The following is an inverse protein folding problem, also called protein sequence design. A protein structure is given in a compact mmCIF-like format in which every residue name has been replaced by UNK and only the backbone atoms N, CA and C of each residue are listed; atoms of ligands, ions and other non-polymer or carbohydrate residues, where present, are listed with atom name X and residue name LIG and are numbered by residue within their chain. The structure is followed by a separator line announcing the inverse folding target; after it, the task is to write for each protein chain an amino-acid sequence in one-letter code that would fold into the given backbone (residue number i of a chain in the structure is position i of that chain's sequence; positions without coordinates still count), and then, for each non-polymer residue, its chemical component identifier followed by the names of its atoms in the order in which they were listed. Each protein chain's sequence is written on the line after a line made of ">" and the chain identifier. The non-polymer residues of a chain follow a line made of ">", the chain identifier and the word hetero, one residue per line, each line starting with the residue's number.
data_IF_629427519264
#
_entry.id   IF_629427519264
#
_cell.length_a   1.000
_cell.length_b   1.000
_cell.length_c   1.000
_cell.angle_alpha   90.00
_cell.angle_beta   90.00
_cell.angle_gamma   90.00
#
_symmetry.space_group_name_H-M   'P 1'
#
loop_
_entity.id
_entity.type
_entity.pdbx_description
1 polymer ?
#
# COMPACT_ATOMS: atom_id res chain seq x y z
N UNK A 1 12.70 19.55 0.90
CA UNK A 1 13.94 20.60 0.54
C UNK A 1 13.51 20.90 -0.78
N UNK A 2 13.06 20.59 -1.71
CA UNK A 2 12.94 21.04 -3.08
C UNK A 2 11.31 21.23 -3.62
N UNK A 3 10.72 21.12 -2.55
CA UNK A 3 9.45 21.52 -3.29
C UNK A 3 8.29 20.52 -4.01
N UNK A 4 8.87 19.52 -4.31
CA UNK A 4 8.56 18.86 -5.44
C UNK A 4 7.46 17.58 -4.84
N UNK A 5 6.32 16.94 -5.39
CA UNK A 5 5.44 15.93 -5.32
C UNK A 5 5.38 15.03 -6.19
N UNK A 6 5.45 13.93 -5.85
CA UNK A 6 6.02 12.73 -6.81
C UNK A 6 4.74 12.76 -7.43
N UNK A 7 3.73 12.11 -6.23
CA UNK A 7 2.14 12.16 -6.73
C UNK A 7 1.87 10.93 -7.66
N UNK A 8 2.67 10.14 -7.35
CA UNK A 8 2.86 8.17 -8.16
C UNK A 8 3.56 7.32 -7.34
N UNK A 9 3.51 7.58 -6.16
CA UNK A 9 4.32 6.78 -5.16
C UNK A 9 3.56 5.30 -5.21
N UNK A 10 4.33 3.80 -5.56
CA UNK A 10 3.52 2.85 -5.31
C UNK A 10 5.04 1.85 -5.65
N UNK A 11 4.20 0.43 -5.44
CA UNK A 11 5.72 -0.48 -5.60
C UNK A 11 6.44 -0.65 -6.95
N UNK A 12 5.57 -0.47 -7.83
CA UNK A 12 6.06 -0.12 -8.98
C UNK A 12 6.96 0.61 -9.70
N UNK A 13 6.70 1.77 -8.58
CA UNK A 13 7.97 2.35 -9.16
C UNK A 13 8.88 2.76 -8.24
N UNK A 14 8.87 1.48 -7.41
CA UNK A 14 10.34 1.68 -6.38
C UNK A 14 11.11 0.72 -7.06
N UNK A 15 12.22 0.87 -7.20
CA UNK A 15 13.21 -0.06 -8.14
C UNK A 15 13.91 -0.77 -6.83
N UNK A 16 14.54 -1.70 -6.85
CA UNK A 16 15.38 -2.46 -6.36
C UNK A 16 16.96 -2.82 -7.19
N UNK A 17 17.65 -2.83 -6.30
CA UNK A 17 19.17 -3.12 -6.87
C UNK A 17 18.92 -4.83 -6.58
N UNK A 18 20.32 -5.71 -7.58
CA UNK A 18 19.79 -6.86 -7.81
C UNK A 18 20.07 -7.37 -6.07
N UNK A 19 20.80 -7.07 -4.98
CA UNK A 19 21.00 -7.74 -4.21
C UNK A 19 20.05 -7.27 -2.65
N UNK A 20 18.95 -6.36 -3.64
CA UNK A 20 17.63 -5.98 -2.33
C UNK A 20 18.53 -5.08 -0.96
N UNK A 21 19.27 -4.51 -1.12
CA UNK A 21 20.08 -3.93 -0.34
C UNK A 21 19.48 -2.18 -0.44
N UNK A 22 19.22 -1.85 -1.64
CA UNK A 22 19.08 -0.29 -2.31
C UNK A 22 18.09 -0.26 -2.85
N UNK A 23 17.18 0.76 -2.46
CA UNK A 23 15.93 1.22 -3.34
C UNK A 23 16.04 2.80 -4.14
N UNK A 24 15.71 3.08 -5.09
CA UNK A 24 15.30 4.39 -5.73
C UNK A 24 13.97 4.21 -6.14
N UNK A 25 13.11 5.47 -6.05
CA UNK A 25 12.24 6.27 -6.59
C UNK A 25 12.52 6.52 -7.91
N UNK A 26 11.62 6.08 -8.72
CA UNK A 26 11.47 6.10 -10.20
C UNK A 26 10.22 6.26 -10.55
N UNK A 27 9.97 7.17 -12.23
CA UNK A 27 8.94 8.02 -13.25
C UNK A 27 8.31 8.73 -11.99
N UNK A 28 8.85 9.86 -12.70
CA UNK A 28 8.58 11.73 -12.09
C UNK A 28 7.80 12.08 -13.25
N UNK A 29 6.89 11.22 -14.05
CA UNK A 29 5.82 11.70 -15.25
C UNK A 29 4.66 12.47 -14.53
N UNK A 30 4.42 12.56 -13.25
CA UNK A 30 3.44 12.88 -12.44
C UNK A 30 3.98 13.82 -11.40
N UNK A 31 5.17 14.27 -11.66
CA UNK A 31 5.51 15.21 -10.47
C UNK A 31 5.11 16.58 -10.67
N UNK A 32 4.94 17.35 -9.80
CA UNK A 32 5.35 18.87 -9.83
C UNK A 32 5.65 19.54 -8.75
N UNK A 33 5.92 21.22 -8.54
CA UNK A 33 6.08 21.69 -7.68
C UNK A 33 4.81 22.26 -6.60
N UNK A 34 5.55 22.32 -5.46
CA UNK A 34 3.96 22.21 -4.85
C UNK A 34 3.80 23.90 -4.74
N UNK A 35 4.02 25.01 -4.62
CA UNK A 35 3.95 26.32 -5.82
C UNK A 35 4.19 26.55 -6.62
N UNK A 36 3.81 25.32 -7.93
CA UNK A 36 4.03 25.74 -9.23
C UNK A 36 2.87 25.56 -9.67
N UNK A 37 2.64 26.07 -10.90
CA UNK A 37 1.22 26.38 -11.80
C UNK A 37 0.80 25.05 -12.25
N UNK A 38 1.27 23.60 -12.50
CA UNK A 38 0.58 22.92 -11.89
C UNK A 38 -0.19 21.76 -10.78
N UNK A 39 0.83 22.93 -9.98
CA UNK A 39 -0.24 22.03 -8.84
C UNK A 39 -1.69 22.59 -8.95
N UNK A 40 -2.84 21.84 -9.25
CA UNK A 40 -4.61 22.10 -9.64
C UNK A 40 -4.69 20.78 -8.94
N UNK A 41 -6.22 21.30 -8.10
CA UNK A 41 -6.88 19.78 -7.60
C UNK A 41 -7.55 19.18 -8.65
N UNK A 42 -6.77 17.81 -8.62
CA UNK A 42 -7.22 16.77 -9.10
C UNK A 42 -7.42 15.61 -8.41
N UNK A 43 -8.58 14.58 -8.71
CA UNK A 43 -9.56 14.18 -7.90
C UNK A 43 -8.76 12.89 -8.40
N UNK A 44 -8.35 12.46 -9.31
CA UNK A 44 -7.96 11.56 -9.97
C UNK A 44 -6.64 11.42 -9.72
N UNK A 45 -6.08 12.12 -9.47
CA UNK A 45 -4.22 12.20 -9.37
C UNK A 45 -3.93 11.40 -8.43
N UNK A 46 -2.83 10.58 -8.41
CA UNK A 46 -2.08 9.31 -8.04
C UNK A 46 -2.61 8.07 -8.18
N UNK A 47 -2.07 6.50 -8.19
CA UNK A 47 -2.49 5.48 -8.65
C UNK A 47 -3.67 5.32 -7.51
N UNK A 48 -4.62 4.83 -7.77
CA UNK A 48 -5.70 4.38 -6.77
C UNK A 48 -5.42 4.19 -5.32
N UNK A 49 -5.22 3.09 -5.23
CA UNK A 49 -4.88 1.90 -4.05
C UNK A 49 -4.04 2.93 -3.20
N UNK A 50 -3.08 4.08 -3.79
CA UNK A 50 -2.08 4.61 -2.86
C UNK A 50 -2.35 6.63 -2.99
N UNK A 51 -4.10 6.71 -3.31
CA UNK A 51 -4.26 7.73 -3.26
C UNK A 51 -4.55 8.47 -1.82
N UNK A 52 -4.37 9.90 -1.67
CA UNK A 52 -4.38 10.22 -0.20
C UNK A 52 -6.01 10.84 0.03
N UNK A 53 -6.61 11.07 0.61
CA UNK A 53 -7.91 11.26 1.51
C UNK A 53 -7.70 12.97 0.82
N UNK A 54 -7.75 13.79 0.86
CA UNK A 54 -6.82 15.07 0.66
C UNK A 54 -7.56 14.71 -1.09
N UNK A 55 -6.71 14.33 -1.76
CA UNK A 55 -6.99 14.34 -3.38
C UNK A 55 -8.09 13.80 -3.64
N UNK A 56 -9.07 12.81 -2.77
CA UNK A 56 -10.05 12.26 -3.46
C UNK A 56 -11.36 13.10 -2.81
N UNK A 57 -11.06 13.87 -1.82
CA UNK A 57 -11.87 15.12 -1.42
C UNK A 57 -11.71 16.72 -2.14
N UNK A 58 -10.77 16.24 -3.39
CA UNK A 58 -10.73 17.68 -4.13
C UNK A 58 -9.68 18.57 -3.73
N UNK A 59 -8.81 18.72 -2.42
CA UNK A 59 -8.07 19.46 -2.19
C UNK A 59 -6.84 20.24 -2.88
N UNK A 60 -6.17 21.21 -2.14
CA UNK A 60 -4.85 21.31 -2.75
C UNK A 60 -3.73 20.85 -2.35
N UNK A 61 -3.08 20.34 -3.69
CA UNK A 61 -1.95 18.91 -3.07
C UNK A 61 -0.63 19.54 -2.61
N UNK A 62 -0.33 18.55 -1.67
CA UNK A 62 0.84 19.02 -0.34
C UNK A 62 2.32 17.65 -0.81
N UNK A 63 2.91 18.33 -0.17
CA UNK A 63 3.76 17.14 -0.05
C UNK A 63 3.92 15.77 0.95
N UNK A 64 2.90 15.99 1.66
CA UNK A 64 1.96 15.37 2.38
C UNK A 64 1.24 13.86 1.96
N UNK A 65 0.80 14.23 0.45
CA UNK A 65 0.55 12.94 -0.02
C UNK A 65 1.36 12.26 -0.29
N UNK A 66 2.20 12.36 -0.83
CA UNK A 66 3.37 11.20 -1.19
C UNK A 66 3.56 10.30 0.45
N UNK A 67 3.55 10.94 1.69
CA UNK A 67 3.79 10.49 2.98
C UNK A 67 2.54 9.06 2.93
N UNK A 68 1.03 9.76 2.52
CA UNK A 68 0.47 8.77 2.35
C UNK A 68 0.41 7.60 2.05
N UNK A 69 0.74 8.15 0.54
CA UNK A 69 0.94 6.69 -0.82
C UNK A 69 2.17 6.08 -0.08
N UNK A 70 3.41 6.42 0.32
CA UNK A 70 4.47 5.68 1.24
C UNK A 70 3.73 4.57 2.32
N UNK A 71 2.86 5.37 3.09
CA UNK A 71 2.21 4.32 4.22
C UNK A 71 1.88 3.35 3.85
N UNK A 72 0.81 2.98 2.45
CA UNK A 72 -0.10 2.42 1.91
C UNK A 72 0.89 1.25 1.10
N UNK A 73 2.07 1.73 1.07
CA UNK A 73 3.20 0.86 0.33
C UNK A 73 3.52 0.29 1.22
N UNK A 74 4.43 0.95 2.26
CA UNK A 74 4.92 0.34 3.58
C UNK A 74 4.24 -0.90 4.43
N UNK A 75 2.66 -0.30 3.92
CA UNK A 75 1.49 -1.67 4.72
C UNK A 75 1.91 -2.66 3.93
N UNK A 76 1.67 -2.48 2.48
CA UNK A 76 1.53 -3.68 1.31
C UNK A 76 2.97 -4.80 1.22
N UNK A 77 4.06 -3.84 1.69
CA UNK A 77 5.65 -4.53 2.02
C UNK A 77 5.03 -5.55 2.62
N UNK A 78 5.26 -5.13 4.35
CA UNK A 78 4.93 -6.08 5.38
C UNK A 78 3.70 -6.92 5.21
N UNK A 79 2.77 -6.73 4.90
CA UNK A 79 1.47 -7.86 5.00
C UNK A 79 0.99 -8.74 3.49
N UNK A 80 2.15 -7.94 2.21
CA UNK A 80 1.10 -8.55 1.01
C UNK A 80 0.06 -8.38 0.31
N UNK A 81 -0.31 -7.25 0.94
CA UNK A 81 -1.72 -7.17 0.77
C UNK A 81 -2.10 -5.65 0.51
N UNK A 82 -2.73 -4.79 -0.55
CA UNK A 82 -2.85 -3.69 -0.47
C UNK A 82 -3.87 -3.33 0.87
N UNK A 83 -3.36 -1.99 1.02
CA UNK A 83 -4.60 -1.46 2.32
C UNK A 83 -5.80 -0.99 2.02
N UNK A 84 -6.07 -0.70 1.25
CA UNK A 84 -7.16 -0.02 0.41
C UNK A 84 -7.42 0.02 -0.75
N UNK A 85 -8.32 -1.26 -1.30
CA UNK A 85 -8.50 -1.59 -2.23
C UNK A 85 -10.00 -1.13 -2.74
N UNK A 86 -10.17 -0.21 -3.05
CA UNK A 86 -11.25 0.64 -2.66
C UNK A 86 -11.55 0.69 -4.88
N UNK A 87 -13.15 0.15 -5.22
CA UNK A 87 -13.33 -0.03 -6.82
C UNK A 87 -13.31 1.50 -6.87
N UNK A 88 -13.47 3.14 -6.47
CA UNK A 88 -13.52 3.90 -7.34
C UNK A 88 -13.43 5.05 -5.83
N UNK A 89 -13.51 6.14 -6.00
CA UNK A 89 -13.20 7.58 -4.97
C UNK A 89 -13.55 7.20 -4.28
N UNK A 90 -15.48 6.78 -4.37
CA UNK A 90 -15.93 7.08 -3.17
C UNK A 90 -16.01 5.62 -1.83
N UNK A 91 -15.52 4.60 -3.07
CA UNK A 91 -15.04 3.14 -1.77
C UNK A 91 -13.94 3.45 -1.57
N UNK A 92 -12.79 4.31 -1.89
CA UNK A 92 -11.74 4.29 -1.26
C UNK A 92 -12.00 5.17 0.08
N UNK A 93 -12.44 6.41 -0.22
CA UNK A 93 -12.97 7.43 1.21
C UNK A 93 -13.48 6.26 1.90
N UNK A 94 -14.72 5.77 1.80
CA UNK A 94 -15.68 4.34 2.61
C UNK A 94 -14.49 3.87 3.29
N UNK A 95 -13.45 3.00 2.75
CA UNK A 95 -12.21 2.19 3.62
C UNK A 95 -11.26 2.97 4.27
N UNK A 96 -10.90 4.18 4.08
CA UNK A 96 -9.91 5.01 4.65
C UNK A 96 -11.18 5.33 5.90
N UNK A 97 -12.21 5.78 5.75
CA UNK A 97 -12.72 5.96 6.98
C UNK A 97 -13.47 5.02 8.06
N UNK A 98 -13.64 3.35 7.19
CA UNK A 98 -13.68 2.39 8.21
C UNK A 98 -12.28 2.36 9.16
N UNK A 99 -10.64 2.77 8.80
CA UNK A 99 -9.49 2.53 9.67
C UNK A 99 -9.56 3.68 10.11
N UNK A 100 -9.54 5.01 9.32
CA UNK A 100 -9.04 6.23 10.34
C UNK A 100 -10.34 7.11 10.86
N UNK A 101 -11.75 6.57 10.93
CA UNK A 101 -12.54 7.34 11.44
C UNK A 101 -12.99 8.06 10.50
N UNK A 102 -14.35 9.11 11.14
CA UNK A 102 -15.32 9.94 10.30
C UNK A 102 -14.45 11.06 9.47
N UNK A 103 -14.01 11.66 8.42
CA UNK A 103 -14.00 12.99 8.16
C UNK A 103 -14.52 14.12 9.09
N UNK A 104 -14.09 15.10 9.55
CA UNK A 104 -14.51 16.26 10.02
C UNK A 104 -15.47 16.83 9.61
N UNK A 105 -16.51 17.17 10.19
CA UNK A 105 -17.60 18.20 9.59
C UNK A 105 -17.04 19.70 8.71
N UNK A 106 -15.84 19.94 9.67
CA UNK A 106 -15.11 21.31 8.89
C UNK A 106 -14.67 20.73 7.42
N UNK A 107 -14.25 19.92 7.42
CA UNK A 107 -13.55 19.12 6.13
C UNK A 107 -14.93 18.88 5.21
N UNK A 108 -15.95 18.30 5.56
CA UNK A 108 -16.63 17.72 4.96
C UNK A 108 -17.27 19.16 4.23
N UNK A 109 -17.32 20.28 4.98
CA UNK A 109 -18.07 21.72 4.30
C UNK A 109 -17.25 22.08 3.58
N UNK A 110 -15.74 22.13 3.69
CA UNK A 110 -14.90 22.42 2.72
C UNK A 110 -15.04 21.59 1.18
N UNK A 111 -15.26 20.36 1.05
CA UNK A 111 -15.83 19.47 0.28
C UNK A 111 -16.89 20.00 -0.59
N UNK A 112 -17.90 20.21 0.16
CA UNK A 112 -18.82 20.57 -0.13
C UNK A 112 -19.14 21.64 -1.26
N UNK A 113 -18.63 23.02 -0.80
CA UNK A 113 -17.65 24.21 -1.22
C UNK A 113 -17.26 23.83 -2.62
N UNK A 114 -16.12 23.08 -2.33
CA UNK A 114 -15.24 22.97 -3.46
C UNK A 114 -16.12 22.16 -4.61
N UNK A 115 -16.88 21.43 -4.37
CA UNK A 115 -17.69 20.67 -5.55
C UNK A 115 -18.97 21.36 -6.18
N UNK A 116 -18.97 22.86 -5.44
CA UNK A 116 -20.15 23.59 -5.64
C UNK A 116 -19.37 24.51 -6.65
N UNK A 117 -18.01 24.41 -6.39
CA UNK A 117 -17.19 25.84 -7.48
C UNK A 117 -16.82 24.82 -8.47
N UNK A 118 -16.67 23.59 -8.45
CA UNK A 118 -15.95 23.18 -9.44
C UNK A 118 -17.04 21.85 -10.29
N UNK A 119 -17.96 21.83 -10.05
CA UNK A 119 -18.64 20.65 -10.52
C UNK A 119 -18.81 19.51 -10.18
N UNK A 120 -18.21 19.22 -9.22
CA UNK A 120 -17.39 17.47 -8.82
C UNK A 120 -18.63 16.98 -8.31
N UNK A 121 -18.75 16.13 -8.35
CA UNK A 121 -20.18 15.04 -7.54
C UNK A 121 -19.66 15.25 -5.90
N UNK A 122 -20.16 15.65 -5.08
CA UNK A 122 -20.39 15.43 -3.73
C UNK A 122 -20.28 13.80 -3.33
N UNK A 123 -19.17 14.05 -2.44
CA UNK A 123 -19.24 12.57 -1.60
C UNK A 123 -20.06 12.63 -0.39
N UNK A 124 -20.64 13.93 -0.33
CA UNK A 124 -21.28 14.07 1.22
C UNK A 124 -22.79 14.30 0.93
N UNK A 125 -23.63 14.31 1.87
CA UNK A 125 -25.41 14.95 1.39
C UNK A 125 -24.97 16.20 2.68
N UNK A 126 -25.83 17.56 1.99
CA UNK A 126 -26.28 18.47 3.24
C UNK A 126 -26.30 18.21 4.49
N UNK A 127 -26.44 17.11 4.98
CA UNK A 127 -26.35 17.05 6.27
C UNK A 127 -25.08 16.36 6.94
N UNK A 128 -24.09 16.23 6.09
CA UNK A 128 -22.81 15.83 6.31
C UNK A 128 -22.62 14.01 6.83
N UNK A 129 -23.63 13.46 5.66
CA UNK A 129 -23.57 11.92 6.02
C UNK A 129 -23.53 11.74 4.78
N UNK A 130 -22.48 10.22 4.37
CA UNK A 130 -21.62 9.78 3.43
C UNK A 130 -22.49 9.09 2.63
N UNK A 131 -22.06 9.61 1.08
CA UNK A 131 -23.08 9.17 0.41
C UNK A 131 -22.48 7.90 -0.37
N UNK A 132 -23.18 6.68 0.30
CA UNK A 132 -22.80 5.27 -0.45
C UNK A 132 -23.44 5.04 -1.39
N UNK A 133 -23.07 4.43 -2.87
CA UNK A 133 -23.30 4.18 -3.69
C UNK A 133 -23.04 2.66 -4.07
N UNK A 134 -24.27 1.92 -4.23
CA UNK A 134 -24.61 1.15 -3.93
C UNK A 134 -25.63 0.12 -5.05
N UNK A 135 -25.83 -1.09 -5.22
CA UNK A 135 -27.46 -1.60 -5.48
C UNK A 135 -27.76 -2.44 -4.77
N UNK A 136 -29.36 -1.56 -5.10
CA UNK A 136 -30.58 -3.02 -4.44
C UNK A 136 -30.31 -4.15 -4.34
N UNK A 137 -30.57 -4.54 -3.49
CA UNK A 137 -30.67 -5.95 -3.38
C UNK A 137 -31.64 -6.84 -4.13
N UNK A 138 -32.40 -6.33 -4.38
CA UNK A 138 -33.84 -7.08 -4.75
C UNK A 138 -34.28 -6.47 -6.34
N UNK A 139 -33.36 -5.28 -6.59
CA UNK A 139 -34.21 -5.02 -7.71
C UNK A 139 -32.72 -5.04 -8.77
N UNK A 140 -31.42 -5.10 -7.84
CA UNK A 140 -30.26 -4.98 -8.82
C UNK A 140 -30.22 -2.98 -9.04
N UNK A 141 -30.91 -2.35 -9.27
CA UNK A 141 -30.95 -0.66 -9.55
C UNK A 141 -29.76 0.15 -9.03
N UNK A 142 -28.86 1.38 -9.54
CA UNK A 142 -28.35 1.76 -8.20
C UNK A 142 -28.93 2.86 -7.45
N UNK A 143 -28.34 2.31 -6.23
CA UNK A 143 -28.80 3.16 -5.29
C UNK A 143 -27.77 3.96 -4.42
N UNK A 144 -28.09 5.17 -4.12
CA UNK A 144 -27.14 6.15 -2.94
C UNK A 144 -27.88 6.09 -1.93
N UNK A 145 -27.47 5.86 -0.28
CA UNK A 145 -27.64 5.73 0.60
C UNK A 145 -26.86 6.79 1.76
N UNK A 146 -27.26 7.82 2.45
CA UNK A 146 -26.43 8.58 2.94
C UNK A 146 -26.53 7.51 4.46
N UNK A 147 -25.06 7.48 4.67
CA UNK A 147 -24.84 7.11 6.15
C UNK A 147 -24.16 7.59 7.15
N UNK A 148 -24.32 7.65 8.33
CA UNK A 148 -22.78 8.61 9.46
C UNK A 148 -22.31 7.96 10.20
N UNK A 149 -21.26 8.04 9.38
CA UNK A 149 -19.98 7.42 10.28
C UNK A 149 -19.29 7.53 11.35
N UNK A 150 -19.66 6.90 12.47
CA UNK A 150 -19.37 7.17 13.66
C UNK A 150 -18.16 7.01 14.31
N UNK A 151 -17.86 5.91 14.12
CA UNK A 151 -16.83 5.23 14.43
C UNK A 151 -15.96 4.47 13.71
N UNK A 152 -14.65 3.82 13.74
CA UNK A 152 -13.67 2.92 12.84
C UNK A 152 -14.38 1.72 13.03
N UNK A 153 -14.10 0.82 11.93
CA UNK A 153 -14.74 -0.66 12.57
C UNK A 153 -13.25 -1.34 11.72
N UNK A 154 -12.25 -1.02 11.64
CA UNK A 154 -11.53 -1.66 11.31
C UNK A 154 -10.12 -0.99 12.08
N UNK A 155 -9.62 -2.06 12.22
CA UNK A 155 -7.80 -1.67 13.22
C UNK A 155 -6.70 -2.34 12.55
N UNK A 156 -6.03 -1.75 12.53
CA UNK A 156 -4.24 -1.63 11.71
C UNK A 156 -3.36 -2.34 12.70
N UNK A 157 -3.74 -3.20 13.56
CA UNK A 157 -3.76 -3.95 14.61
C UNK A 157 -3.69 -5.25 14.63
N UNK A 158 -5.33 -5.31 14.22
CA UNK A 158 -5.40 -6.69 13.32
C UNK A 158 -4.80 -7.36 11.94
N UNK A 159 -4.75 -6.70 11.44
CA UNK A 159 -3.32 -6.48 9.99
C UNK A 159 -2.03 -6.87 10.36
N UNK A 160 -1.44 -5.95 10.95
CA UNK A 160 0.07 -5.98 10.76
C UNK A 160 0.65 -6.88 12.29
N UNK A 161 -0.15 -7.37 13.63
CA UNK A 161 0.56 -7.81 14.29
C UNK A 161 -0.24 -8.84 14.92
N UNK A 162 -0.35 -10.13 14.16
CA UNK A 162 -0.86 -11.27 14.63
C UNK A 162 -0.52 -11.62 16.38
N UNK A 163 -1.14 -12.51 16.57
CA UNK A 163 -0.95 -13.16 18.16
C UNK A 163 -0.17 -13.70 18.44
N UNK A 164 0.63 -14.41 17.04
CA UNK A 164 1.42 -15.48 16.84
C UNK A 164 3.08 -14.87 17.26
N UNK A 165 3.46 -13.64 16.83
CA UNK A 165 4.27 -12.55 16.92
C UNK A 165 4.61 -12.65 18.26
N UNK A 166 5.52 -12.93 18.61
CA UNK A 166 6.31 -12.60 19.87
C UNK A 166 7.87 -12.26 19.51
N UNK A 167 8.37 -11.41 21.27
CA UNK A 167 10.00 -11.43 21.15
C UNK A 167 10.00 -9.60 20.60
N UNK A 168 11.27 -9.78 19.61
CA UNK A 168 11.28 -8.61 19.05
C UNK A 168 10.75 -8.50 17.79
N UNK A 169 9.94 -9.22 16.82
CA UNK A 169 9.16 -9.28 15.95
C UNK A 169 7.92 -8.06 16.60
N UNK A 170 7.33 -8.79 17.59
CA UNK A 170 5.91 -8.25 17.69
C UNK A 170 6.30 -6.48 18.18
N UNK A 171 7.61 -6.33 18.66
CA UNK A 171 7.99 -5.01 18.98
C UNK A 171 7.99 -4.14 17.73
N UNK A 172 8.91 -4.72 17.08
CA UNK A 172 9.21 -3.79 15.39
C UNK A 172 7.76 -3.77 14.85
N UNK A 173 6.78 -4.83 14.40
CA UNK A 173 5.46 -4.89 14.28
C UNK A 173 4.82 -3.65 15.10
N UNK A 174 4.69 -3.28 16.14
CA UNK A 174 3.88 -2.33 16.85
C UNK A 174 4.66 -0.87 16.63
N UNK A 175 6.03 -1.16 16.54
CA UNK A 175 6.25 0.12 15.87
C UNK A 175 6.19 0.74 14.57
N UNK A 176 6.08 -0.41 13.80
CA UNK A 176 5.67 0.27 11.98
C UNK A 176 3.86 0.56 12.03
N UNK A 177 3.24 -0.34 13.43
CA UNK A 177 1.80 0.23 13.44
C UNK A 177 2.03 1.95 13.79
N UNK A 178 2.50 2.40 14.49
CA UNK A 178 2.37 3.63 15.21
C UNK A 178 3.26 4.87 14.17
N UNK A 179 4.23 4.31 13.50
CA UNK A 179 4.43 5.05 12.04
C UNK A 179 3.34 4.97 10.94
N UNK A 180 2.73 3.88 10.61
CA UNK A 180 1.61 3.63 10.03
C UNK A 180 0.26 4.78 10.03
N UNK A 181 0.04 4.76 11.24
CA UNK A 181 -1.12 5.68 11.79
C UNK A 181 -0.60 6.72 12.09
N UNK A 182 0.47 7.18 11.85
CA UNK A 182 1.07 9.00 11.75
C UNK A 182 1.17 9.16 10.25
N UNK A 183 1.14 8.50 9.49
CA UNK A 183 1.72 8.29 8.10
C UNK A 183 0.24 8.73 7.62
N UNK A 184 -0.60 7.47 8.01
CA UNK A 184 -1.73 7.97 7.48
C UNK A 184 -3.32 8.66 8.02
N UNK A 185 -3.01 9.63 8.30
CA UNK A 185 -3.44 10.42 9.08
C UNK A 185 -4.54 11.29 7.97
N UNK A 186 -5.70 11.13 8.27
CA UNK A 186 -6.69 12.03 7.16
C UNK A 186 -6.23 13.54 7.07
N UNK A 187 -6.24 14.32 8.03
CA UNK A 187 -5.24 15.69 7.70
C UNK A 187 -3.97 15.84 7.35
N UNK A 188 -3.43 16.09 5.86
CA UNK A 188 -2.52 16.54 5.93
C UNK A 188 -1.79 17.00 6.29
N UNK A 189 -2.00 18.28 7.30
CA UNK A 189 -1.39 19.05 8.40
C UNK A 189 -1.10 18.76 9.35
N UNK A 190 -1.94 17.32 10.15
CA UNK A 190 -1.22 16.80 11.05
C UNK A 190 -0.50 15.57 10.95
N UNK A 191 -0.78 15.18 9.38
CA UNK A 191 0.15 14.20 8.88
C UNK A 191 1.78 14.06 9.21
N UNK A 192 2.42 13.20 9.74
CA UNK A 192 4.24 13.37 10.45
C UNK A 192 4.82 13.87 8.69
N UNK A 193 5.68 14.87 9.40
CA UNK A 193 6.82 15.02 8.65
C UNK A 193 7.95 14.46 7.95
N UNK A 194 8.27 13.83 6.74
CA UNK A 194 9.28 13.47 6.50
C UNK A 194 10.67 13.25 7.80
N UNK A 195 10.88 14.32 8.39
CA UNK A 195 11.89 14.59 8.98
C UNK A 195 11.50 13.79 10.45
N UNK A 196 10.26 13.70 10.95
CA UNK A 196 9.87 12.93 12.19
C UNK A 196 9.67 11.48 11.80
N UNK A 197 9.26 11.21 10.36
CA UNK A 197 9.38 9.77 9.88
C UNK A 197 10.44 9.32 10.43
N UNK A 198 11.75 10.27 9.71
CA UNK A 198 13.11 9.67 9.66
C UNK A 198 13.52 9.43 10.99
N UNK A 199 13.41 10.15 12.12
CA UNK A 199 13.30 9.92 13.69
C UNK A 199 13.12 9.07 14.46
N UNK A 200 11.53 8.19 14.14
CA UNK A 200 10.45 7.65 13.89
C UNK A 200 11.21 6.25 14.87
N UNK A 201 11.42 5.68 16.08
CA UNK A 201 11.84 4.68 16.51
C UNK A 201 11.47 3.15 15.77
N UNK A 202 10.84 2.91 15.28
CA UNK A 202 10.58 1.98 13.68
C UNK A 202 11.84 1.66 13.37
N UNK A 203 13.12 3.24 12.66
CA UNK A 203 13.84 2.81 11.85
C UNK A 203 15.12 2.72 13.02
N UNK A 204 15.00 3.27 14.34
CA UNK A 204 15.98 3.30 15.47
C UNK A 204 16.56 1.53 15.27
N UNK A 205 15.34 0.69 15.22
CA UNK A 205 16.21 -0.51 15.66
C UNK A 205 16.75 -1.15 14.51
N UNK A 206 16.46 -0.97 13.71
CA UNK A 206 17.33 -1.15 11.91
C UNK A 206 19.19 -0.65 12.30
N UNK A 207 19.49 0.18 12.86
CA UNK A 207 20.64 -0.17 13.17
C UNK A 207 21.17 -0.50 14.53
N UNK A 208 20.38 -1.32 14.91
CA UNK A 208 21.06 -1.84 16.23
C UNK A 208 21.16 -3.33 15.98
N UNK A 209 21.28 -4.06 14.73
CA UNK A 209 21.38 -5.64 14.61
C UNK A 209 22.94 -5.29 14.74
N UNK A 210 23.59 -6.17 15.39
CA UNK A 210 25.05 -6.72 14.90
C UNK A 210 25.11 -7.66 14.53
N UNK A 211 25.95 -7.36 13.45
CA UNK A 211 26.04 -8.66 12.24
C UNK A 211 26.76 -10.42 13.05
N UNK A 212 25.70 -10.64 13.62
CA UNK A 212 26.33 -12.50 14.89
C UNK A 212 25.87 -13.42 13.35
N UNK A 213 26.36 -13.91 13.00
CA UNK A 213 26.04 -15.48 12.89
C UNK A 213 26.98 -16.09 12.00
N UNK A 214 27.74 -15.63 11.01
CA UNK A 214 28.63 -16.28 10.21
C UNK A 214 29.96 -17.37 11.21
N UNK A 215 29.44 -18.21 11.98
CA UNK A 215 30.77 -19.13 12.31
C UNK A 215 30.66 -20.31 11.85
N UNK A 216 32.03 -20.12 11.13
CA UNK A 216 31.90 -21.53 10.60
C UNK A 216 32.52 -22.33 11.79
N UNK A 217 32.02 -23.02 12.04
CA UNK A 217 32.57 -24.29 13.20
C UNK A 217 32.56 -25.20 11.90
N UNK A 218 34.11 -25.52 11.62
CA UNK A 218 34.83 -27.02 11.10
C UNK A 218 35.44 -27.54 12.36
N UNK A 219 35.10 -28.96 12.50
CA UNK A 219 35.45 -29.68 13.63
C UNK A 219 34.52 -31.05 12.73
N UNK A 220 35.28 -31.99 12.78
CA UNK A 220 36.44 -32.93 13.05
C UNK A 220 36.89 -33.88 12.16
N UNK A 221 38.37 -34.30 12.32
CA UNK A 221 38.80 -35.49 11.62
C UNK A 221 38.37 -37.09 12.00
N UNK A 222 38.72 -37.58 11.20
CA UNK A 222 38.84 -39.44 11.51
C UNK A 222 39.37 -39.53 12.45
N UNK A 223 39.20 -41.05 13.28
CA UNK A 223 40.29 -42.37 12.66
C UNK A 223 39.15 -43.39 12.45
N UNK A 224 39.71 -44.54 12.00
CA UNK A 224 39.05 -45.98 11.80
C UNK A 224 39.81 -46.94 12.75
N UNK A 225 39.69 -48.34 12.34
CA UNK A 225 38.32 -48.97 12.20
C UNK A 225 38.62 -50.74 13.17
N UNK A 226 37.62 -50.57 13.95
CA UNK A 226 37.42 -52.35 14.24
C UNK A 226 37.99 -53.43 15.59
N UNK A 227 37.24 -54.23 15.83
CA UNK A 227 36.24 -55.11 15.04
C UNK A 227 35.02 -56.11 16.21
N UNK A 228 34.17 -56.76 15.82
CA UNK A 228 33.34 -58.10 15.62
C UNK A 228 32.75 -58.81 16.82
N UNK A 229 31.65 -58.50 17.07
CA UNK A 229 30.83 -60.26 17.27
C UNK A 229 29.27 -59.44 17.58
N UNK A 230 27.77 -59.96 17.58
CA UNK A 230 27.39 -60.73 16.99
C UNK A 230 26.21 -61.46 17.24
N UNK A 231 25.09 -62.03 16.53
CA UNK A 231 24.01 -62.62 16.31
C UNK A 231 22.74 -61.48 16.38
N UNK A 232 21.70 -61.99 15.00
CA UNK A 232 20.83 -62.80 14.85
C UNK A 232 19.90 -61.87 15.48
N UNK A 233 18.44 -61.80 14.32
CA UNK A 233 17.22 -62.09 14.10
C UNK A 233 16.09 -60.93 14.10
N UNK A 234 15.35 -61.36 13.34
CA UNK A 234 14.13 -61.21 12.50
C UNK A 234 13.74 -59.89 12.17
N UNK A 235 12.83 -59.89 11.21
CA UNK A 235 12.35 -58.48 10.39
C UNK A 235 10.28 -58.51 10.76
N UNK A 236 10.26 -56.93 10.45
CA UNK A 236 9.51 -56.66 9.95
C UNK A 236 9.05 -55.08 9.74
N UNK A 237 8.82 -55.01 8.44
CA UNK A 237 8.33 -54.07 7.93
C UNK A 237 8.15 -52.43 7.97
N UNK A 238 8.62 -51.20 7.97
CA UNK A 238 7.78 -49.93 7.50
C UNK A 238 6.82 -49.60 6.85
N UNK A 239 6.46 -48.77 7.53
CA UNK A 239 5.96 -47.62 6.56
C UNK A 239 6.68 -46.27 6.32
N UNK A 240 6.67 -45.75 5.45
CA UNK A 240 6.89 -44.27 4.25
C UNK A 240 7.39 -43.01 5.39
N UNK A 241 8.77 -42.97 4.96
CA UNK A 241 8.76 -41.30 5.48
C UNK A 241 7.78 -40.15 3.89
N UNK A 242 6.68 -40.14 4.82
CA UNK A 242 6.05 -38.51 4.02
C UNK A 242 7.43 -37.50 3.22
N UNK A 243 7.65 -37.64 2.02
CA UNK A 243 8.72 -36.21 1.52
C UNK A 243 7.98 -35.23 1.44
N UNK A 244 8.68 -34.03 1.53
CA UNK A 244 8.47 -32.60 1.63
C UNK A 244 7.69 -31.86 0.06
N UNK A 245 6.55 -31.43 0.12
CA UNK A 245 6.85 -31.20 -1.54
C UNK A 245 7.65 -29.83 -1.59
N UNK A 246 8.26 -30.03 -2.58
CA UNK A 246 9.16 -29.01 -3.38
C UNK A 246 8.78 -27.72 -3.90
N UNK A 247 9.21 -27.03 -4.08
CA UNK A 247 8.31 -25.79 -4.35
C UNK A 247 7.53 -25.63 -5.82
N UNK A 248 6.37 -25.20 -5.98
CA UNK A 248 5.43 -24.74 -6.93
C UNK A 248 6.44 -24.13 -8.24
N UNK A 249 6.31 -24.40 -8.96
CA UNK A 249 6.65 -23.61 -10.43
C UNK A 249 5.34 -23.01 -10.96
N UNK A 250 5.37 -21.62 -10.90
CA UNK A 250 3.97 -21.15 -11.81
C UNK A 250 3.99 -20.64 -12.78
N UNK A 251 3.03 -21.81 -13.72
CA UNK A 251 2.92 -21.37 -15.19
C UNK A 251 3.02 -20.07 -15.45
N UNK A 252 2.90 -19.07 -16.47
CA UNK A 252 3.08 -17.71 -17.10
C UNK A 252 1.27 -18.21 -17.51
N UNK A 253 0.81 -17.50 -17.15
CA UNK A 253 -0.98 -17.11 -17.42
C UNK A 253 -0.63 -16.66 -18.81
N UNK A 254 -0.90 -17.30 -19.69
CA UNK A 254 -1.41 -16.88 -21.11
C UNK A 254 -3.35 -15.87 -20.99
N UNK A 255 -2.87 -15.06 -21.04
CA UNK A 255 -4.23 -13.64 -21.38
C UNK A 255 -3.44 -12.50 -22.42
N UNK A 256 -3.00 -12.68 -23.51
CA UNK A 256 -2.65 -12.26 -24.89
C UNK A 256 -4.23 -11.33 -25.24
N UNK A 257 -3.87 -10.26 -25.08
CA UNK A 257 -4.69 -9.34 -26.15
C UNK A 257 -5.97 -9.28 -26.63
N UNK A 258 -6.77 -8.43 -26.21
CA UNK A 258 -7.86 -7.66 -27.25
C UNK A 258 -7.78 -5.97 -27.31
N UNK A 259 -6.78 -5.54 -28.14
CA UNK A 259 -6.86 -4.25 -28.43
C UNK A 259 -6.95 -4.38 -30.27
N UNK A 260 -7.91 -3.73 -30.96
CA UNK A 260 -7.97 -3.38 -32.06
C UNK A 260 -8.95 -4.37 -32.54
N UNK A 261 -10.05 -3.34 -33.38
CA UNK A 261 -10.87 -3.21 -34.44
C UNK A 261 -11.73 -2.23 -34.66
N UNK A 262 -11.26 -0.91 -35.74
CA UNK A 262 -11.81 -0.24 -36.22
C UNK A 262 -11.67 1.31 -34.94
N UNK A 263 -11.91 2.80 -35.64
CA UNK A 263 -12.35 2.99 -36.83
C UNK A 263 -11.39 3.98 -37.11
N UNK A 264 -10.65 3.76 -38.43
CA UNK A 264 -9.76 4.84 -39.07
C UNK A 264 -10.69 6.42 -39.93
N UNK A 265 -10.51 7.26 -39.04
CA UNK A 265 -11.38 8.62 -40.36
C UNK A 265 -10.45 9.79 -39.52
N UNK A 266 -9.88 10.41 -40.11
CA UNK A 266 -9.56 11.66 -40.62
C UNK A 266 -9.38 12.74 -39.84
N UNK A 267 -7.85 12.67 -39.12
CA UNK A 267 -7.63 13.91 -38.27
C UNK A 267 -5.70 14.52 -39.11
N UNK A 268 -6.12 15.55 -39.94
CA UNK A 268 -4.63 16.12 -40.20
C UNK A 268 -4.36 17.26 -39.55
N UNK A 269 -3.25 17.14 -39.21
CA UNK A 269 -2.89 18.44 -38.84
C UNK A 269 -2.36 19.47 -39.03
N UNK A 270 -2.60 20.85 -38.74
CA UNK A 270 -2.31 22.28 -39.90
C UNK A 270 -0.46 22.39 -39.97
N UNK A 271 -0.30 22.77 -41.26
CA UNK A 271 0.83 22.95 -41.63
C UNK A 271 1.78 23.87 -41.21
N UNK A 272 1.93 24.10 -39.92
CA UNK A 272 2.35 25.73 -39.30
C UNK A 272 3.61 25.04 -38.57
N UNK A 273 4.23 24.03 -38.18
CA UNK A 273 4.42 23.95 -37.40
C UNK A 273 6.22 22.68 -37.61
N UNK A 274 6.62 23.53 -39.09
CA UNK A 274 7.78 23.07 -39.07
C UNK A 274 8.70 24.50 -39.95
N UNK A 275 9.06 24.64 -39.21
CA UNK A 275 10.63 25.75 -39.06
C UNK A 275 11.45 25.28 -37.93
#
# INVERSE_FOLDING_TARGET
>A
RQGIVHADIKPQNIVVNSDRTSCKLCDLGSAFAVDGPDNVPAPLLVSRFYRAPEVILGFQHTAALDLWSLGCVLFEMYTGSVLFDGADNSDMLWRIMALQGPVSDKTIRSHLRQCAETGMDPLFDESLRFIRHGRDPVTGEPVARSVRVTKPWGDLASRLVPATLQGHERRAALRLKDLLERMLCVDPKLRISVKDALEHPFFATAQQQPEAGGSAAAAAGAPAPGPSAGASGLAATAPAARQRPGPIRLRPSVAASRARKGVASGWRAPASWRK
#
